data_IF_743370070875
#
_entry.id   IF_743370070875
#
_cell.length_a   1.000
_cell.length_b   1.000
_cell.length_c   1.000
_cell.angle_alpha   90.00
_cell.angle_beta   90.00
_cell.angle_gamma   90.00
#
_symmetry.space_group_name_H-M   'P 1'
#
loop_
_entity.id
_entity.type
_entity.pdbx_description
1 polymer ?
#
# COMPACT_ATOMS: atom_id res chain seq x y z
N UNK A 1 4.06 -24.54 9.09
CA UNK A 1 3.33 -23.60 7.92
C UNK A 1 2.90 -22.27 8.41
N UNK A 2 3.55 -20.88 7.46
CA UNK A 2 3.13 -20.24 8.32
C UNK A 2 1.74 -19.42 7.56
N UNK A 3 1.40 -18.18 7.94
CA UNK A 3 0.30 -17.70 7.57
C UNK A 3 0.40 -15.83 7.46
N UNK A 4 0.27 -15.59 6.31
CA UNK A 4 0.76 -13.90 6.03
C UNK A 4 -0.36 -13.62 5.72
N UNK A 5 -0.62 -11.71 5.86
CA UNK A 5 -1.26 -11.30 5.42
C UNK A 5 -0.02 -10.32 4.53
N UNK A 6 -0.57 -9.79 2.92
CA UNK A 6 0.28 -9.50 2.51
C UNK A 6 -0.40 -8.05 1.67
N UNK A 7 0.02 -6.91 1.35
CA UNK A 7 -0.72 -5.97 1.20
C UNK A 7 0.05 -5.42 -0.53
N UNK A 8 0.01 -5.98 -1.38
CA UNK A 8 0.70 -5.70 -2.55
C UNK A 8 0.76 -4.52 -3.42
N UNK A 9 0.19 -3.16 -2.71
CA UNK A 9 -0.12 -1.86 -2.78
C UNK A 9 0.71 -1.04 -3.95
N UNK A 10 0.13 -0.36 -4.83
CA UNK A 10 0.65 0.44 -5.89
C UNK A 10 2.42 1.29 -5.60
N UNK A 11 2.60 1.33 -4.44
CA UNK A 11 3.76 1.88 -3.99
C UNK A 11 4.54 0.99 -2.92
N UNK A 12 4.04 0.10 -2.57
CA UNK A 12 4.71 -0.60 -1.22
C UNK A 12 4.23 -1.79 -1.10
N UNK A 13 4.41 -2.89 -0.67
CA UNK A 13 4.48 -4.34 -0.58
C UNK A 13 4.65 -3.94 0.59
N UNK A 14 3.30 -4.78 1.77
CA UNK A 14 3.89 -4.45 3.38
C UNK A 14 3.40 -6.50 3.74
N UNK A 15 3.64 -6.52 4.75
CA UNK A 15 3.77 -7.87 5.04
C UNK A 15 4.45 -7.89 6.39
N UNK A 16 3.93 -8.64 7.72
CA UNK A 16 4.68 -8.77 8.94
C UNK A 16 5.24 -7.76 9.93
N UNK A 17 5.12 -6.12 9.49
CA UNK A 17 5.83 -4.96 9.92
C UNK A 17 6.76 -4.53 8.75
N UNK A 18 7.45 -5.17 7.95
CA UNK A 18 8.09 -5.16 6.74
C UNK A 18 7.78 -4.40 5.68
N UNK A 19 8.70 -3.97 5.07
CA UNK A 19 7.62 -3.05 3.67
C UNK A 19 9.25 -3.05 2.77
N UNK A 20 8.52 -2.96 1.14
CA UNK A 20 9.37 -2.82 0.16
C UNK A 20 8.70 -2.17 -0.87
N UNK A 21 9.93 -1.16 -1.45
CA UNK A 21 8.67 -0.50 -2.56
C UNK A 21 8.25 -1.52 -3.80
N UNK A 22 6.84 -1.80 -3.96
CA UNK A 22 6.33 -2.22 -5.15
C UNK A 22 6.71 -2.06 -6.84
N UNK A 23 8.35 -2.27 -6.41
CA UNK A 23 9.18 -1.51 -7.84
C UNK A 23 9.69 -2.79 -8.69
N UNK A 24 9.83 -3.43 -9.59
CA UNK A 24 10.91 -4.20 -10.14
C UNK A 24 11.89 -3.53 -11.22
N UNK A 25 13.13 -4.21 -11.16
CA UNK A 25 14.03 -4.04 -12.62
C UNK A 25 14.79 -5.20 -13.17
N UNK A 26 15.29 -5.85 -14.13
CA UNK A 26 15.78 -6.94 -14.49
C UNK A 26 17.60 -6.37 -14.16
N UNK A 27 17.97 -6.88 -13.65
CA UNK A 27 19.45 -6.62 -12.80
C UNK A 27 20.05 -7.20 -11.88
N UNK A 28 20.80 -6.95 -11.48
CA UNK A 28 21.38 -7.09 -10.33
C UNK A 28 22.16 -5.97 -9.11
N UNK A 29 21.71 -5.89 -7.94
CA UNK A 29 22.79 -5.32 -6.93
C UNK A 29 24.37 -4.80 -7.05
N UNK A 30 24.46 -3.79 -7.95
CA UNK A 30 25.96 -3.62 -8.02
C UNK A 30 26.46 -3.34 -6.62
N UNK A 31 27.34 -3.85 -5.76
CA UNK A 31 28.16 -3.52 -4.87
C UNK A 31 29.30 -3.61 -4.93
N UNK A 32 29.98 -2.15 -4.40
CA UNK A 32 31.49 -2.42 -4.81
C UNK A 32 31.72 -3.18 -3.57
N UNK A 33 31.95 -4.60 -4.12
CA UNK A 33 32.88 -5.62 -3.63
C UNK A 33 32.77 -5.63 -1.77
N UNK A 34 31.40 -5.58 -1.69
CA UNK A 34 30.51 -5.44 -0.36
C UNK A 34 31.06 -4.21 0.95
N UNK A 35 31.79 -3.32 0.10
CA UNK A 35 31.77 -1.91 1.10
C UNK A 35 30.43 -0.80 1.07
N UNK A 36 29.52 -1.41 0.33
CA UNK A 36 28.09 -0.51 0.50
C UNK A 36 27.51 -1.39 1.42
N UNK A 37 26.79 -1.21 2.15
CA UNK A 37 25.27 -1.02 3.19
C UNK A 37 24.19 -1.23 1.95
N UNK A 38 23.45 -2.28 1.80
CA UNK A 38 22.16 -2.94 1.02
C UNK A 38 21.07 -2.02 1.35
N UNK A 39 20.21 -1.28 0.78
CA UNK A 39 19.43 -0.33 1.56
C UNK A 39 18.21 -1.83 1.69
N UNK A 40 17.87 -1.83 2.82
CA UNK A 40 17.32 -2.65 3.62
C UNK A 40 15.92 -3.40 2.87
N UNK A 41 15.42 -2.16 2.44
CA UNK A 41 13.96 -2.23 1.36
C UNK A 41 14.52 -2.95 -0.17
N UNK A 42 15.74 -3.28 -0.71
CA UNK A 42 16.12 -3.42 -1.30
C UNK A 42 16.69 -5.22 -1.71
N UNK A 43 15.97 -5.80 -2.83
CA UNK A 43 15.99 -7.64 -3.07
C UNK A 43 16.91 -7.53 -4.08
N UNK A 44 17.71 -8.40 -4.26
CA UNK A 44 18.26 -9.35 -5.59
C UNK A 44 17.87 -10.56 -5.24
N UNK A 45 16.97 -11.06 -6.55
CA UNK A 45 15.72 -11.88 -6.62
C UNK A 45 16.25 -12.80 -8.10
N UNK A 46 16.40 -13.83 -8.12
CA UNK A 46 16.68 -14.34 -8.92
C UNK A 46 15.57 -15.24 -8.98
N UNK A 47 14.35 -15.42 -10.16
CA UNK A 47 13.67 -16.20 -10.43
C UNK A 47 13.07 -16.26 -11.81
N UNK A 48 12.38 -17.43 -12.66
CA UNK A 48 12.54 -17.98 -13.77
C UNK A 48 13.77 -18.06 -14.59
N UNK A 49 15.00 -18.03 -14.16
CA UNK A 49 16.24 -18.13 -15.27
C UNK A 49 16.62 -16.12 -15.37
N UNK A 50 15.68 -15.56 -14.61
CA UNK A 50 16.62 -13.87 -14.36
C UNK A 50 16.66 -14.09 -13.52
N UNK A 51 17.66 -12.27 -13.17
CA UNK A 51 17.52 -11.68 -11.94
C UNK A 51 17.25 -10.62 -11.77
N UNK A 52 16.78 -9.78 -11.07
CA UNK A 52 15.62 -8.95 -10.70
C UNK A 52 16.18 -8.22 -9.49
N UNK A 53 15.87 -6.81 -9.84
CA UNK A 53 15.77 -6.29 -8.55
C UNK A 53 14.90 -5.92 -7.88
N UNK A 54 13.79 -6.03 -6.70
CA UNK A 54 12.86 -5.96 -5.84
C UNK A 54 12.99 -4.86 -4.55
N UNK A 55 11.96 -3.50 -5.10
CA UNK A 55 12.61 -2.52 -4.39
C UNK A 55 12.82 -1.40 -5.26
N UNK A 56 13.20 -1.59 -6.06
CA UNK A 56 13.64 -0.49 -6.90
C UNK A 56 13.54 -0.84 -8.48
N UNK A 57 13.27 0.12 -9.53
CA UNK A 57 12.66 -0.18 -10.83
C UNK A 57 11.60 0.92 -11.34
N UNK A 58 10.80 -0.17 -12.17
CA UNK A 58 9.39 0.85 -12.67
C UNK A 58 8.08 0.01 -11.64
N UNK A 59 7.73 0.85 -10.98
CA UNK A 59 6.20 0.39 -10.36
C UNK A 59 5.46 -0.17 -11.46
N UNK A 60 5.02 -1.41 -10.73
CA UNK A 60 3.63 -2.03 -11.66
C UNK A 60 2.27 -1.50 -11.23
N UNK A 61 1.91 -0.89 -12.07
CA UNK A 61 0.60 0.33 -12.11
C UNK A 61 -0.67 -0.16 -12.67
N UNK A 62 -0.25 -1.02 -14.11
CA UNK A 62 -1.35 -1.12 -15.13
C UNK A 62 -2.45 -2.08 -14.43
N UNK A 63 -3.66 -1.73 -15.13
CA UNK A 63 -4.76 -2.30 -14.40
C UNK A 63 -4.78 -4.04 -14.04
N UNK A 64 -4.46 -4.07 -14.79
CA UNK A 64 -4.33 -6.09 -15.25
C UNK A 64 -2.84 -6.45 -14.46
N UNK A 65 -1.98 -5.84 -13.66
CA UNK A 65 -1.08 -5.56 -13.38
C UNK A 65 -0.40 -7.78 -11.94
N UNK A 66 -2.15 -7.78 -12.26
CA UNK A 66 -2.35 -9.06 -11.13
C UNK A 66 -2.43 -10.36 -12.13
N UNK A 67 -2.52 -9.94 -13.38
CA UNK A 67 -2.57 -10.92 -14.16
C UNK A 67 -1.32 -10.69 -14.98
N UNK A 68 -0.99 -9.78 -16.01
CA UNK A 68 0.19 -10.01 -16.47
C UNK A 68 1.41 -9.33 -15.65
N UNK A 69 2.53 -9.88 -17.29
CA UNK A 69 3.86 -9.61 -16.02
C UNK A 69 4.45 -10.73 -15.36
N UNK A 70 6.04 -10.62 -14.64
CA UNK A 70 6.37 -11.14 -13.85
C UNK A 70 6.05 -10.13 -12.46
N UNK A 71 6.05 -9.03 -12.28
CA UNK A 71 6.40 -8.47 -11.25
C UNK A 71 5.23 -8.37 -10.14
N UNK A 72 4.18 -8.91 -10.17
CA UNK A 72 2.97 -9.03 -9.30
C UNK A 72 3.90 -10.08 -8.14
N UNK A 73 4.07 -11.08 -8.76
CA UNK A 73 4.43 -12.67 -8.36
C UNK A 73 5.98 -12.54 -8.08
N UNK A 74 6.86 -11.75 -8.23
CA UNK A 74 8.05 -11.84 -7.91
C UNK A 74 8.21 -10.64 -6.14
N UNK A 75 7.01 -9.67 -6.11
CA UNK A 75 7.26 -9.08 -5.09
C UNK A 75 6.35 -10.02 -3.79
N UNK A 76 5.28 -10.82 -4.34
CA UNK A 76 4.57 -11.52 -3.62
C UNK A 76 5.40 -12.37 -2.99
N UNK A 77 6.44 -13.24 -3.72
CA UNK A 77 7.34 -14.72 -3.21
C UNK A 77 8.03 -13.94 -2.98
N UNK A 78 9.15 -12.72 -2.98
CA UNK A 78 9.94 -11.98 -2.04
C UNK A 78 9.16 -11.45 -0.50
N UNK A 79 8.21 -11.40 -0.72
CA UNK A 79 7.59 -10.93 0.73
C UNK A 79 7.10 -12.44 1.58
N UNK A 80 6.93 -13.63 0.75
CA UNK A 80 6.57 -14.90 1.87
C UNK A 80 8.41 -15.22 1.78
N UNK A 81 9.38 -15.07 0.99
CA UNK A 81 10.60 -15.61 1.07
C UNK A 81 11.50 -14.89 2.68
N UNK A 82 11.36 -13.83 2.49
CA UNK A 82 11.29 -13.02 3.30
C UNK A 82 11.01 -12.79 4.97
N UNK A 83 9.69 -13.36 4.99
CA UNK A 83 9.07 -14.05 6.18
C UNK A 83 9.26 -15.04 7.07
N UNK A 84 10.14 -15.88 6.10
CA UNK A 84 10.80 -16.64 6.94
C UNK A 84 12.14 -17.37 6.79
N UNK A 85 13.08 -17.87 7.83
CA UNK A 85 14.67 -18.28 7.51
C UNK A 85 14.37 -19.52 6.67
N UNK A 86 13.32 -20.05 6.97
CA UNK A 86 13.35 -21.68 6.52
C UNK A 86 13.64 -21.91 4.79
N UNK A 87 14.33 -22.62 4.72
CA UNK A 87 14.29 -22.65 3.02
C UNK A 87 13.21 -23.17 2.43
N UNK A 88 12.31 -24.22 2.48
CA UNK A 88 11.44 -24.73 2.13
C UNK A 88 9.84 -24.17 3.08
N UNK A 89 8.83 -23.41 2.54
CA UNK A 89 7.97 -22.75 3.03
C UNK A 89 6.99 -23.16 2.55
N UNK A 90 6.03 -23.59 3.37
CA UNK A 90 4.71 -24.25 2.98
C UNK A 90 4.00 -22.71 3.80
N UNK A 91 2.93 -22.04 3.06
CA UNK A 91 2.02 -20.83 3.59
C UNK A 91 0.87 -21.05 3.08
N UNK A 92 -0.01 -20.56 4.21
CA UNK A 92 -1.86 -19.39 3.23
C UNK A 92 -1.82 -18.25 3.54
N UNK A 93 -2.27 -17.49 2.56
CA UNK A 93 -2.12 -16.21 2.13
C UNK A 93 -3.46 -15.94 2.33
N UNK A 94 -3.46 -13.87 2.96
CA UNK A 94 -4.31 -13.21 1.73
C UNK A 94 -3.31 -12.08 1.33
N UNK A 95 -4.29 -11.90 0.53
CA UNK A 95 -3.75 -10.14 -0.13
C UNK A 95 -4.99 -9.50 -0.75
N UNK A 96 -4.88 -8.48 -0.96
CA UNK A 96 -5.89 -7.26 -0.69
C UNK A 96 -5.87 -7.20 -2.72
N UNK A 97 -7.28 -6.74 -2.34
CA UNK A 97 -7.82 -5.73 -4.00
C UNK A 97 -8.34 -4.75 -3.80
N UNK A 98 -7.86 -3.61 -4.46
CA UNK A 98 -9.47 -2.80 -4.40
C UNK A 98 -10.62 -2.64 -4.24
N UNK A 99 -11.31 -1.87 -3.46
CA UNK A 99 -12.86 -2.65 -3.35
C UNK A 99 -13.53 -2.66 -4.40
N UNK A 100 -13.38 -1.67 -5.81
CA UNK A 100 -14.19 -2.04 -6.97
C UNK A 100 -13.54 -3.58 -8.00
N UNK A 101 -12.24 -3.75 -7.75
CA UNK A 101 -12.21 -5.13 -8.10
C UNK A 101 -12.50 -6.49 -7.79
N UNK A 102 -12.42 -5.90 -6.45
CA UNK A 102 -12.53 -7.04 -5.68
C UNK A 102 -14.42 -7.55 -5.50
N UNK A 103 -15.49 -6.50 -5.59
CA UNK A 103 -16.40 -6.79 -6.10
C UNK A 103 -16.36 -7.14 -7.39
N UNK A 104 -16.00 -7.32 -7.97
CA UNK A 104 -16.05 -8.51 -9.51
C UNK A 104 -15.38 -9.35 -9.49
N UNK A 105 -15.01 -10.17 -10.84
CA UNK A 105 -14.98 -11.52 -11.05
C UNK A 105 -13.44 -11.53 -10.78
N UNK A 106 -12.49 -10.49 -10.58
CA UNK A 106 -11.03 -9.83 -10.60
C UNK A 106 -10.75 -11.13 -9.33
N UNK A 107 -11.86 -10.59 -8.25
CA UNK A 107 -11.53 -11.33 -7.23
C UNK A 107 -11.07 -12.81 -7.10
N UNK A 108 -12.51 -13.33 -7.54
CA UNK A 108 -12.19 -14.50 -8.09
C UNK A 108 -11.05 -15.59 -8.91
N UNK A 109 -10.84 -14.45 -10.20
CA UNK A 109 -9.58 -14.90 -11.46
C UNK A 109 -8.30 -14.80 -10.50
N UNK A 110 -8.15 -13.78 -9.32
CA UNK A 110 -7.03 -13.67 -9.04
C UNK A 110 -6.71 -14.95 -7.64
N UNK A 111 -8.08 -15.16 -6.71
CA UNK A 111 -7.68 -16.58 -6.03
C UNK A 111 -7.11 -17.57 -6.87
N UNK A 112 -7.93 -17.79 -7.52
CA UNK A 112 -7.75 -19.27 -8.53
C UNK A 112 -6.52 -18.83 -9.12
N UNK A 113 -5.30 -18.10 -9.78
CA UNK A 113 -4.29 -17.64 -10.23
C UNK A 113 -3.04 -18.31 -8.77
N UNK A 114 -3.76 -17.47 -7.87
CA UNK A 114 -2.91 -17.64 -6.61
C UNK A 114 -2.59 -19.16 -6.28
N UNK A 115 -3.97 -20.00 -5.95
CA UNK A 115 -3.98 -21.32 -5.35
C UNK A 115 -3.18 -21.90 -6.33
N UNK A 116 -3.45 -21.95 -8.07
CA UNK A 116 -2.39 -22.28 -8.85
C UNK A 116 -1.16 -22.23 -8.96
N UNK A 117 -0.80 -21.29 -8.79
CA UNK A 117 0.87 -20.43 -8.81
C UNK A 117 1.63 -21.83 -8.05
N UNK A 118 1.66 -22.60 -7.13
CA UNK A 118 2.63 -23.21 -6.55
C UNK A 118 1.76 -24.67 -6.40
N UNK A 119 0.90 -24.91 -7.42
CA UNK A 119 0.24 -26.41 -7.29
C UNK A 119 0.57 -27.36 -7.61
N UNK A 120 1.49 -27.66 -8.68
CA UNK A 120 2.32 -28.76 -9.34
C UNK A 120 3.12 -28.95 -8.86
N UNK A 121 4.17 -27.81 -8.24
CA UNK A 121 5.61 -27.71 -7.73
C UNK A 121 5.72 -26.57 -7.17
N UNK A 122 6.35 -26.39 -6.11
CA UNK A 122 7.07 -25.43 -5.50
C UNK A 122 7.86 -24.41 -6.61
N UNK A 123 7.42 -22.54 -5.94
CA UNK A 123 7.68 -21.73 -6.88
C UNK A 123 9.40 -21.88 -5.63
N UNK A 124 10.42 -22.05 -6.71
CA UNK A 124 11.88 -21.52 -6.33
C UNK A 124 12.09 -20.22 -6.67
N UNK A 125 13.04 -19.80 -5.48
CA UNK A 125 13.57 -18.69 -6.04
C UNK A 125 14.41 -18.47 -5.34
N UNK A 126 15.66 -17.65 -5.91
CA UNK A 126 17.04 -17.03 -4.68
C UNK A 126 16.84 -15.40 -4.53
N UNK A 127 16.42 -14.85 -3.10
CA UNK A 127 16.50 -13.52 -2.13
C UNK A 127 17.83 -13.35 -1.58
N UNK A 128 18.61 -12.41 -2.36
CA UNK A 128 19.93 -11.95 -1.66
C UNK A 128 20.69 -13.47 -1.41
N UNK A 129 20.83 -13.96 -2.29
CA UNK A 129 21.69 -15.36 -2.22
C UNK A 129 20.99 -16.60 -1.40
N UNK A 130 20.35 -16.51 -1.07
CA UNK A 130 19.21 -17.94 -0.42
C UNK A 130 18.50 -18.05 -0.95
N UNK A 131 18.35 -19.44 -1.26
CA UNK A 131 17.49 -20.38 -2.27
C UNK A 131 16.19 -20.54 -1.18
N UNK A 132 15.08 -20.38 -1.85
CA UNK A 132 13.56 -21.16 -1.23
C UNK A 132 12.68 -21.37 -2.21
N UNK A 133 11.65 -22.46 -1.64
CA UNK A 133 10.83 -23.48 -1.94
C UNK A 133 9.90 -22.72 -1.46
N UNK A 134 8.86 -22.46 -1.82
CA UNK A 134 7.75 -21.48 -1.48
C UNK A 134 6.25 -22.62 -2.27
N UNK A 135 5.38 -23.32 -1.33
CA UNK A 135 4.47 -23.66 -1.81
C UNK A 135 3.13 -23.01 -1.17
N UNK A 136 2.30 -22.52 -1.33
CA UNK A 136 0.84 -21.55 -1.01
C UNK A 136 0.01 -22.71 -1.09
N UNK A 137 -0.28 -23.06 0.18
CA UNK A 137 -1.65 -24.17 0.56
C UNK A 137 -2.89 -23.09 -0.37
N UNK A 138 -3.17 -21.97 0.39
CA UNK A 138 -4.01 -21.58 -0.07
C UNK A 138 -3.84 -19.61 0.18
N UNK A 139 -4.72 -19.70 -0.65
CA UNK A 139 -5.14 -17.80 -1.42
C UNK A 139 -6.35 -17.42 -1.05
N UNK A 140 -6.32 -16.46 -0.26
CA UNK A 140 -7.73 -15.69 -0.13
C UNK A 140 -7.78 -14.06 -0.59
N UNK A 141 -8.29 -13.77 -0.79
CA UNK A 141 -8.57 -12.01 -1.41
C UNK A 141 -9.20 -11.80 -0.87
N UNK A 142 -9.00 -10.45 -0.21
CA UNK A 142 -9.59 -9.47 0.55
C UNK A 142 -9.97 -8.25 0.00
N UNK A 143 -10.81 -7.44 0.69
CA UNK A 143 -10.87 -5.88 0.10
C UNK A 143 -9.97 -5.63 0.92
N UNK A 144 -8.96 -4.60 0.07
CA UNK A 144 -8.60 -3.07 0.55
C UNK A 144 -9.78 -2.09 1.42
N UNK A 145 -8.74 -1.08 2.28
CA UNK A 145 -9.73 -0.71 3.18
C UNK A 145 -11.05 -1.39 3.79
N UNK A 146 -10.82 -2.35 4.39
CA UNK A 146 -12.25 -3.19 5.24
C UNK A 146 -11.49 -3.40 6.84
N UNK A 147 -10.77 -2.23 7.51
CA UNK A 147 -10.64 -2.17 8.58
C UNK A 147 -11.72 -2.29 9.92
N UNK A 148 -13.06 -2.28 9.45
CA UNK A 148 -14.30 -2.36 10.42
C UNK A 148 -14.30 -3.98 11.05
N UNK A 149 -13.59 -4.47 10.56
CA UNK A 149 -13.65 -5.50 11.09
C UNK A 149 -13.24 -6.11 12.68
N UNK A 150 -11.90 -5.37 12.43
CA UNK A 150 -12.15 -5.15 13.85
C UNK A 150 -12.28 -3.83 15.15
N UNK A 151 -13.22 -3.36 15.19
CA UNK A 151 -14.61 -2.99 15.39
C UNK A 151 -15.65 -3.98 16.05
N UNK A 152 -16.06 -3.59 17.34
CA UNK A 152 -16.96 -4.38 18.12
C UNK A 152 -18.63 -3.71 17.64
N UNK A 153 -18.36 -2.54 17.17
CA UNK A 153 -19.27 -1.38 16.08
C UNK A 153 -18.99 -1.83 14.91
N UNK A 154 -20.09 -2.47 14.19
CA UNK A 154 -19.85 -2.61 12.77
C UNK A 154 -20.74 -2.01 12.07
N UNK A 155 -21.91 -1.08 12.90
CA UNK A 155 -22.76 -0.55 11.99
C UNK A 155 -22.12 1.00 11.37
N UNK A 156 -22.49 1.29 9.96
CA UNK A 156 -22.26 2.50 9.56
C UNK A 156 -21.15 3.29 9.72
N UNK A 157 -20.26 2.75 9.20
CA UNK A 157 -18.75 3.10 9.86
C UNK A 157 -18.29 3.09 7.79
N UNK A 158 -17.21 4.48 7.59
CA UNK A 158 -16.99 5.07 6.71
C UNK A 158 -15.51 4.83 7.03
N UNK A 159 -14.74 3.95 5.69
CA UNK A 159 -13.49 4.04 5.78
C UNK A 159 -12.65 4.96 4.57
N UNK A 160 -11.61 5.31 4.66
CA UNK A 160 -11.02 6.28 3.79
C UNK A 160 -9.30 5.72 3.96
N UNK A 161 -9.27 4.65 2.47
CA UNK A 161 -7.53 4.16 2.40
C UNK A 161 -6.94 5.24 1.63
N UNK A 162 -6.10 4.82 2.16
CA UNK A 162 -4.49 6.54 1.43
C UNK A 162 -4.13 6.15 0.66
N UNK A 163 -4.36 5.42 -0.77
CA UNK A 163 -2.82 4.59 -1.27
C UNK A 163 -1.79 5.81 -1.72
N UNK A 164 -1.25 5.31 -2.32
CA UNK A 164 -0.21 5.65 -3.53
C UNK A 164 -0.34 5.90 -4.57
N UNK A 165 -1.21 4.70 -5.00
CA UNK A 165 -2.40 5.18 -6.60
C UNK A 165 -3.46 6.00 -6.42
N UNK A 166 -4.37 5.16 -5.70
CA UNK A 166 -5.37 5.63 -5.43
C UNK A 166 -5.93 5.82 -4.26
N UNK A 167 -7.27 6.55 -3.59
CA UNK A 167 -7.64 6.28 -2.48
C UNK A 167 -8.90 5.62 -2.18
N UNK A 168 -9.42 4.45 -1.39
CA UNK A 168 -10.55 3.74 -1.55
C UNK A 168 -11.32 4.45 -0.20
N UNK A 169 -12.66 4.39 -0.82
CA UNK A 169 -13.65 5.22 -0.30
C UNK A 169 -14.64 4.17 -0.19
N UNK A 170 -15.05 3.64 1.60
CA UNK A 170 -16.65 2.70 1.36
C UNK A 170 -16.76 2.93 2.90
N UNK A 171 -18.42 2.72 2.66
CA UNK A 171 -19.05 2.85 3.95
C UNK A 171 -19.66 1.19 4.14
N UNK A 172 -19.64 0.87 5.14
CA UNK A 172 -19.92 0.01 5.77
C UNK A 172 -21.20 -0.30 6.35
N UNK A 173 -21.72 -1.13 6.34
CA UNK A 173 -23.06 -1.30 7.22
C UNK A 173 -22.97 -3.27 7.68
N UNK A 174 -22.83 -3.45 8.75
CA UNK A 174 -22.57 -4.90 9.72
C UNK A 174 -21.67 -5.81 8.10
N UNK A 175 -20.43 -5.29 8.22
CA UNK A 175 -19.68 -5.64 7.61
C UNK A 175 -19.67 -6.06 6.21
N UNK A 176 -20.76 -5.45 5.55
CA UNK A 176 -21.29 -5.09 3.90
C UNK A 176 -20.51 -3.81 3.37
N UNK A 177 -20.54 -3.63 2.39
CA UNK A 177 -20.14 -2.45 1.75
C UNK A 177 -21.14 -1.77 0.96
N UNK A 178 -21.85 -0.81 1.69
CA UNK A 178 -23.19 -0.09 1.00
C UNK A 178 -22.91 1.05 -0.32
N UNK A 179 -21.92 1.49 0.20
CA UNK A 179 -21.72 2.69 -0.72
C UNK A 179 -19.95 2.05 -0.77
N UNK A 180 -19.59 2.62 -2.08
CA UNK A 180 -17.93 2.49 -2.26
C UNK A 180 -17.42 2.93 -3.56
N UNK A 181 -16.28 3.30 -3.51
CA UNK A 181 -15.03 4.32 -4.67
C UNK A 181 -14.12 3.92 -4.90
N UNK A 182 -13.05 4.32 -5.97
CA UNK A 182 -11.88 4.05 -5.79
C UNK A 182 -11.76 5.64 -6.25
N UNK A 183 -10.89 6.62 -5.77
CA UNK A 183 -10.54 7.90 -6.00
C UNK A 183 -9.91 7.55 -6.77
N UNK A 184 -9.60 8.48 -8.33
CA UNK A 184 -7.94 8.61 -9.07
C UNK A 184 -7.17 9.85 -8.40
N UNK A 185 -7.53 10.22 -6.85
CA UNK A 185 -6.60 11.39 -6.36
C UNK A 185 -5.83 10.17 -5.37
N UNK A 186 -4.25 10.13 -5.90
CA UNK A 186 -3.38 9.70 -4.81
C UNK A 186 -2.13 10.81 -4.15
N UNK A 187 -1.81 10.26 -3.08
CA UNK A 187 -0.23 10.86 -2.82
C UNK A 187 0.69 11.02 -3.58
N UNK A 188 0.77 10.43 -5.01
CA UNK A 188 1.53 10.21 -5.54
C UNK A 188 1.94 11.66 -6.46
N UNK A 189 0.46 12.10 -7.29
CA UNK A 189 0.25 13.34 -7.57
C UNK A 189 0.25 13.86 -7.19
N UNK A 190 -0.15 14.14 -5.49
CA UNK A 190 0.29 15.04 -4.45
C UNK A 190 1.88 15.26 -4.03
N UNK A 191 2.02 14.85 -4.32
CA UNK A 191 4.02 14.68 -4.37
C UNK A 191 4.44 15.24 -5.13
N UNK A 192 4.30 14.72 -6.04
CA UNK A 192 4.16 15.69 -7.62
C UNK A 192 4.37 17.04 -7.61
N UNK A 193 2.67 17.43 -7.65
CA UNK A 193 2.04 18.87 -7.83
C UNK A 193 2.83 19.43 -6.80
N UNK A 194 3.74 19.36 -5.38
CA UNK A 194 4.68 19.53 -4.30
C UNK A 194 6.03 20.06 -4.97
N UNK A 195 6.60 18.94 -5.83
CA UNK A 195 7.87 19.21 -6.48
C UNK A 195 7.76 20.13 -7.23
N UNK A 196 6.64 20.04 -8.32
CA UNK A 196 6.05 21.03 -8.97
C UNK A 196 6.10 22.76 -8.49
N UNK A 197 5.39 22.85 -7.55
CA UNK A 197 5.44 24.18 -6.81
C UNK A 197 6.68 24.60 -6.55
N UNK A 198 7.47 24.25 -5.74
CA UNK A 198 9.15 24.55 -5.06
C UNK A 198 9.79 25.01 -6.60
N UNK A 199 9.58 24.59 -7.41
CA UNK A 199 10.47 24.00 -8.85
C UNK A 199 9.58 25.30 -9.34
N UNK A 200 8.68 26.08 -9.60
CA UNK A 200 8.04 26.86 -9.97
C UNK A 200 7.98 28.07 -9.05
N UNK A 201 8.03 28.16 -7.95
CA UNK A 201 8.60 29.43 -7.47
C UNK A 201 10.08 29.60 -7.02
N UNK A 202 11.45 29.02 -7.94
CA UNK A 202 12.27 28.84 -7.86
C UNK A 202 13.38 28.53 -6.42
N UNK A 203 12.33 28.06 -5.72
CA UNK A 203 13.44 27.12 -4.32
C UNK A 203 14.10 26.44 -4.82
N UNK A 204 14.51 25.87 -6.21
CA UNK A 204 15.16 24.53 -6.76
C UNK A 204 14.11 23.55 -7.11
N UNK A 205 14.98 21.92 -7.19
CA UNK A 205 14.05 21.11 -7.82
C UNK A 205 14.17 20.21 -7.08
N UNK A 206 13.45 19.22 -6.62
CA UNK A 206 13.24 17.91 -6.03
C UNK A 206 12.83 17.10 -6.31
N UNK A 207 12.42 15.82 -6.45
CA UNK A 207 12.27 14.88 -6.98
C UNK A 207 10.65 14.52 -6.35
N UNK A 208 9.47 13.59 -6.55
CA UNK A 208 8.48 13.36 -6.01
C UNK A 208 8.55 12.16 -4.63
N UNK A 209 9.95 11.22 -4.90
CA UNK A 209 10.44 10.48 -3.85
C UNK A 209 10.57 11.62 -2.73
N UNK A 210 11.85 12.38 -3.02
CA UNK A 210 11.78 13.51 -1.86
C UNK A 210 11.09 14.04 -1.16
N UNK A 211 9.93 14.26 -2.05
CA UNK A 211 9.17 14.69 -0.46
C UNK A 211 8.16 13.91 -0.56
N UNK A 212 7.61 12.53 -0.89
CA UNK A 212 7.34 11.56 0.03
C UNK A 212 8.00 11.24 1.57
N UNK A 213 9.54 11.21 1.26
CA UNK A 213 10.34 11.25 2.80
C UNK A 213 10.00 12.12 3.54
N UNK A 214 9.92 13.57 2.89
CA UNK A 214 9.80 14.92 3.70
C UNK A 214 7.97 15.03 3.85
N UNK A 215 7.60 14.38 3.65
CA UNK A 215 5.79 14.95 3.37
C UNK A 215 5.01 15.65 4.83
N UNK A 216 4.66 16.64 5.11
CA UNK A 216 4.40 17.19 5.69
C UNK A 216 5.40 18.14 6.66
N UNK A 217 6.99 18.19 6.23
CA UNK A 217 7.47 18.81 6.43
C UNK A 217 7.53 20.37 6.50
N UNK A 218 7.86 21.31 7.07
CA UNK A 218 7.94 22.94 6.83
C UNK A 218 9.44 23.22 6.15
N UNK A 219 10.30 22.72 6.38
CA UNK A 219 11.40 22.86 5.54
C UNK A 219 12.18 21.86 5.19
N UNK A 220 13.25 21.88 4.16
CA UNK A 220 13.64 20.86 3.25
C UNK A 220 14.65 21.02 2.99
N UNK A 221 15.93 19.96 3.03
CA UNK A 221 17.50 20.68 2.64
C UNK A 221 17.21 20.44 0.93
N UNK A 222 17.58 21.56 -0.16
CA UNK A 222 17.54 21.32 -2.02
C UNK A 222 19.28 22.28 -1.81
N UNK A 223 20.18 21.23 -2.14
CA UNK A 223 21.50 21.60 -2.65
C UNK A 223 22.35 21.75 -1.58
N UNK A 224 21.92 21.44 0.04
CA UNK A 224 22.91 21.86 0.98
C UNK A 224 22.25 23.29 1.83
N UNK A 225 21.21 23.56 1.21
CA UNK A 225 20.27 24.91 1.66
C UNK A 225 19.05 24.52 2.40
N UNK A 226 18.70 24.88 3.66
CA UNK A 226 16.99 24.82 4.40
C UNK A 226 16.48 25.52 3.65
N UNK A 227 15.20 25.24 2.87
CA UNK A 227 14.73 25.62 2.56
C UNK A 227 13.01 25.80 2.87
N UNK A 228 12.50 26.98 2.99
CA UNK A 228 10.99 27.14 3.62
C UNK A 228 10.01 26.45 2.85
N UNK A 229 8.94 25.46 2.91
CA UNK A 229 8.06 25.06 2.26
C UNK A 229 6.82 25.13 2.80
N UNK A 230 6.49 25.62 4.02
CA UNK A 230 5.12 26.03 4.75
C UNK A 230 4.18 26.30 3.95
N UNK A 231 3.99 26.40 3.14
CA UNK A 231 2.99 26.99 2.09
C UNK A 231 2.53 25.81 0.91
N UNK A 232 3.50 24.56 1.49
CA UNK A 232 2.67 23.92 1.01
C UNK A 232 1.50 22.92 1.65
N UNK A 233 1.33 23.43 3.19
CA UNK A 233 0.66 22.93 3.93
C UNK A 233 -0.68 23.27 3.16
N UNK A 234 -1.16 24.57 2.43
CA UNK A 234 -2.37 25.00 2.25
C UNK A 234 -3.01 23.89 0.40
N UNK A 235 -1.53 23.56 0.16
CA UNK A 235 -1.84 22.52 -1.00
C UNK A 235 -2.43 21.03 -0.34
N UNK A 236 -1.98 20.45 0.42
CA UNK A 236 -2.19 19.47 1.32
C UNK A 236 -3.56 19.68 1.96
N UNK A 237 -3.63 20.91 2.66
CA UNK A 237 -5.44 20.70 3.25
C UNK A 237 -6.21 21.46 1.91
N UNK A 238 -5.99 21.52 0.78
CA UNK A 238 -6.85 21.46 -0.09
C UNK A 238 -7.31 20.31 -0.56
N UNK A 239 -6.16 19.70 -0.95
CA UNK A 239 -5.84 18.23 -1.38
C UNK A 239 -7.29 17.21 -0.59
N UNK A 240 -7.01 17.26 0.89
CA UNK A 240 -7.63 16.76 2.06
C UNK A 240 -9.33 17.20 1.66
N UNK A 241 -9.21 18.24 1.85
CA UNK A 241 -10.98 19.35 1.51
C UNK A 241 -11.36 18.92 0.13
N UNK A 242 -10.62 18.40 -0.79
CA UNK A 242 -10.98 17.68 -2.15
C UNK A 242 -11.35 16.11 -1.76
N UNK A 243 -10.98 15.55 -1.31
CA UNK A 243 -11.11 14.10 -0.94
C UNK A 243 -12.69 14.22 -0.19
N UNK A 244 -12.40 14.85 1.08
CA UNK A 244 -13.87 15.39 1.46
C UNK A 244 -14.98 15.23 1.38
N UNK A 245 -14.52 16.09 0.07
CA UNK A 245 -16.08 15.95 -1.12
C UNK A 245 -16.27 14.75 -1.94
N UNK A 246 -15.09 14.39 -2.29
CA UNK A 246 -15.19 13.04 -2.78
C UNK A 246 -16.01 11.60 -1.61
N UNK A 247 -15.78 11.87 -0.24
CA UNK A 247 -16.20 11.44 0.55
C UNK A 247 -18.13 11.64 0.46
N UNK A 248 -18.49 12.77 1.05
CA UNK A 248 -19.51 13.37 0.53
C UNK A 248 -20.25 12.79 -0.52
N UNK A 249 -20.02 12.82 -1.59
CA UNK A 249 -20.74 12.42 -2.80
C UNK A 249 -20.86 10.78 -3.17
N UNK A 250 -20.04 9.96 -2.29
CA UNK A 250 -20.42 8.43 -2.33
C UNK A 250 -20.30 7.61 -0.98
N UNK A 251 -21.13 9.01 0.14
CA UNK A 251 -21.24 8.01 1.42
C UNK A 251 -21.95 8.94 2.38
N UNK A 252 -22.90 8.15 2.98
CA UNK A 252 -24.07 8.94 3.73
C UNK A 252 -23.09 9.53 5.03
N UNK A 253 -22.18 10.68 5.34
CA UNK A 253 -21.26 10.85 5.89
C UNK A 253 -22.54 10.94 7.49
N UNK A 254 -23.22 12.26 7.13
CA UNK A 254 -23.88 12.57 8.02
C UNK A 254 -24.69 11.11 9.09
N UNK A 255 -25.19 10.08 8.73
CA UNK A 255 -25.54 9.08 9.31
C UNK A 255 -24.05 7.85 9.75
N UNK A 256 -23.56 8.34 9.02
CA UNK A 256 -21.52 7.69 9.41
C UNK A 256 -21.72 7.46 11.02
N UNK A 257 -21.61 6.62 11.33
CA UNK A 257 -21.14 6.92 13.01
C UNK A 257 -19.40 6.79 13.59
N UNK A 258 -18.57 6.53 12.78
CA UNK A 258 -17.16 6.78 12.41
C UNK A 258 -17.01 6.98 11.46
N UNK A 259 -15.98 7.76 11.06
CA UNK A 259 -14.72 7.68 9.79
C UNK A 259 -13.15 7.25 10.14
N UNK A 260 -12.86 5.91 9.46
CA UNK A 260 -11.29 5.64 9.91
C UNK A 260 -10.89 5.83 8.65
N UNK A 261 -9.55 6.44 9.15
CA UNK A 261 -8.55 7.05 7.76
C UNK A 261 -7.53 6.30 8.44
N UNK A 262 -6.59 5.82 7.15
CA UNK A 262 -5.77 4.89 7.02
C UNK A 262 -5.05 5.13 5.47
N UNK A 263 -3.30 4.17 5.81
CA UNK A 263 -2.96 4.05 4.55
C UNK A 263 -1.77 5.19 4.85
N UNK A 264 -0.62 5.28 3.76
CA UNK A 264 0.57 5.69 3.46
C UNK A 264 0.43 7.21 4.13
N UNK A 265 -0.37 7.84 3.66
CA UNK A 265 -0.49 9.40 3.99
C UNK A 265 -1.16 10.13 5.06
N UNK A 266 -2.02 8.92 5.97
CA UNK A 266 -2.76 9.12 6.76
C UNK A 266 -2.49 9.91 8.23
N UNK A 267 -1.21 9.54 8.72
CA UNK A 267 -0.64 9.84 9.86
C UNK A 267 -0.18 11.55 9.71
N UNK A 268 0.33 11.49 8.13
CA UNK A 268 0.90 13.18 8.00
C UNK A 268 -0.08 13.92 7.39
N UNK A 269 -0.95 13.56 7.38
CA UNK A 269 -2.77 14.72 6.94
C UNK A 269 -3.69 14.39 8.36
N UNK A 270 -3.23 14.04 9.33
CA UNK A 270 -3.51 13.84 10.54
C UNK A 270 -4.76 15.66 10.92
N UNK A 271 -4.34 16.10 11.01
CA UNK A 271 -4.25 17.24 11.11
C UNK A 271 -5.24 18.62 10.17
N UNK A 272 -5.50 17.66 9.26
CA UNK A 272 -6.23 18.53 8.15
C UNK A 272 -7.92 18.21 8.25
N UNK A 273 -7.69 16.54 8.37
CA UNK A 273 -9.42 16.33 8.47
C UNK A 273 -10.20 16.32 9.46
N UNK A 274 -10.15 17.05 10.69
CA UNK A 274 -11.10 17.57 11.30
C UNK A 274 -11.63 18.71 10.84
N UNK A 275 -10.69 19.75 10.65
CA UNK A 275 -11.11 21.13 9.62
C UNK A 275 -11.96 20.72 8.53
N UNK A 276 -12.12 19.93 7.55
CA UNK A 276 -12.16 19.35 6.41
C UNK A 276 -13.56 18.72 6.60
N UNK A 277 -13.80 18.08 7.41
CA UNK A 277 -15.38 17.68 7.76
C UNK A 277 -16.07 18.50 8.53
N UNK A 278 -15.68 19.12 8.93
CA UNK A 278 -16.38 20.07 9.94
C UNK A 278 -15.84 19.86 11.79
N UNK A 279 -15.46 21.62 12.55
CA UNK A 279 -14.78 21.06 13.83
C UNK A 279 -15.46 20.06 14.67
N UNK A 280 -17.10 20.57 14.60
CA UNK A 280 -18.29 19.87 15.26
C UNK A 280 -18.28 17.67 14.78
N UNK A 281 -18.05 17.83 14.13
CA UNK A 281 -17.90 16.11 13.39
C UNK A 281 -16.92 15.41 14.46
N UNK A 282 -17.72 14.75 15.20
CA UNK A 282 -17.37 13.72 15.84
C UNK A 282 -16.61 11.97 15.25
N UNK A 283 -16.46 11.26 16.11
CA UNK A 283 -15.96 9.49 15.19
C UNK A 283 -15.04 9.88 13.99
N UNK A 284 -14.23 10.60 13.78
CA UNK A 284 -13.09 10.87 12.59
C UNK A 284 -11.86 10.39 13.34
N UNK A 285 -11.07 9.60 12.81
CA UNK A 285 -10.52 8.75 13.64
C UNK A 285 -9.08 8.18 12.33
N UNK A 286 -8.13 9.17 12.92
CA UNK A 286 -6.76 8.59 11.94
C UNK A 286 -6.32 7.55 12.85
N UNK A 287 -5.75 6.72 12.20
CA UNK A 287 -5.90 4.97 12.80
C UNK A 287 -3.88 5.07 13.00
N UNK A 288 -3.66 4.80 14.34
CA UNK A 288 -2.05 4.49 14.25
C UNK A 288 -1.53 3.77 13.50
N UNK A 289 0.13 3.41 13.16
CA UNK A 289 0.04 2.44 12.19
C UNK A 289 -0.34 2.58 11.21
N UNK A 290 -0.89 3.54 10.41
CA UNK A 290 -1.74 3.43 9.48
C UNK A 290 -1.51 2.70 8.17
N UNK A 291 -0.39 2.91 7.86
CA UNK A 291 0.68 2.18 6.71
C UNK A 291 0.33 0.84 6.47
N UNK A 292 0.21 -0.29 7.60
CA UNK A 292 0.18 -1.70 7.60
C UNK A 292 -1.32 -2.03 7.71
N UNK A 293 -2.17 -1.00 8.23
CA UNK A 293 -3.26 -1.66 8.51
C UNK A 293 -4.24 -2.62 7.54
N UNK A 294 -3.72 -2.29 6.24
CA UNK A 294 -4.12 -3.84 4.89
C UNK A 294 -3.71 -4.90 5.85
N UNK A 295 -2.25 -4.95 5.41
CA UNK A 295 -1.37 -6.17 5.74
C UNK A 295 -1.77 -6.68 7.24
N UNK A 296 -2.44 -5.80 8.30
CA UNK A 296 -2.71 -6.51 9.37
C UNK A 296 -3.98 -7.15 9.60
N UNK A 297 -5.07 -6.34 8.63
CA UNK A 297 -6.30 -7.42 8.57
C UNK A 297 -5.90 -8.33 7.59
N UNK A 298 -5.13 -8.26 6.64
CA UNK A 298 -5.80 -9.39 6.12
C UNK A 298 -4.28 -10.59 6.63
N UNK A 299 -3.60 -10.26 7.64
CA UNK A 299 -3.26 -10.91 8.53
C UNK A 299 -4.29 -11.78 9.68
N UNK A 300 -5.11 -11.12 10.29
CA UNK A 300 -6.25 -11.47 10.98
C UNK A 300 -7.50 -11.91 10.31
N UNK A 301 -7.17 -11.84 8.48
CA UNK A 301 -8.10 -12.91 8.02
C UNK A 301 -7.49 -14.05 7.88
N UNK A 302 -6.50 -14.32 7.35
CA UNK A 302 -6.01 -15.86 7.24
C UNK A 302 -5.76 -16.41 8.45
N UNK A 303 -6.13 -15.64 9.87
CA UNK A 303 -6.00 -17.08 10.81
C UNK A 303 -7.39 -16.98 11.06
N UNK A 304 -8.18 -16.42 10.80
CA UNK A 304 -9.75 -16.22 11.00
C UNK A 304 -10.70 -17.63 10.30
N UNK A 305 -10.15 -17.37 9.38
CA UNK A 305 -10.70 -17.98 8.21
C UNK A 305 -10.48 -19.90 8.37
N UNK A 306 -11.20 -21.07 8.04
CA UNK A 306 -10.57 -21.91 8.50
C UNK A 306 -10.82 -22.98 7.36
#
# INVERSE_FOLDING_TARGET
MIRLGIDLGNGYTKFGGMKFASKTKVGRLAGLAGLGNKPEEMHEVAYQGATYIVGDGEPFTAPDRYFTGVDYELCLLTAIGLSSKEISIDCEICVGLPIIPYMSETRALLEKKLNELTKKDKAKITINGQDKLIRIKRAIVFAEGAYVMDTMETDNIITIDLGAGTVNVTQWNNLTPVAYDTVPKSFNKLYREIANHIKNTGRGTVTPAYIEDNFGATEIDIDGKLVDISDTRQMIAKYVSSLVSNVYDICDVPQAKKIQIFGGGAVATADYWKNAFGEEREGIEVLPNSQFTNSEIYQKVIERVK
#
